data_IF_980496604361
#
_entry.id   IF_980496604361
#
_cell.length_a   1.000
_cell.length_b   1.000
_cell.length_c   1.000
_cell.angle_alpha   90.00
_cell.angle_beta   90.00
_cell.angle_gamma   90.00
#
_symmetry.space_group_name_H-M   'P 1'
#
loop_
_entity.id
_entity.type
_entity.pdbx_description
1 polymer ?
#
# COMPACT_ATOMS: atom_id res chain seq x y z
N UNK A 1 -9.80 11.39 38.57
CA UNK A 1 -10.51 9.86 38.30
C UNK A 1 -11.09 10.53 37.36
N UNK A 2 -10.60 9.86 36.09
CA UNK A 2 -11.47 9.62 35.24
C UNK A 2 -12.44 9.03 35.09
N UNK A 3 -14.05 9.45 34.43
CA UNK A 3 -14.80 9.46 34.33
C UNK A 3 -15.12 7.98 33.41
N UNK A 4 -15.73 6.73 34.37
CA UNK A 4 -15.81 5.48 33.45
C UNK A 4 -16.50 5.69 32.12
N UNK A 5 -15.96 5.59 31.01
CA UNK A 5 -16.37 5.42 29.38
C UNK A 5 -17.65 4.68 29.54
N UNK A 6 -18.88 4.92 29.14
CA UNK A 6 -19.83 4.92 29.11
C UNK A 6 -19.80 3.36 27.67
N UNK A 7 -19.86 2.06 28.37
CA UNK A 7 -19.76 1.15 27.76
C UNK A 7 -20.81 1.12 26.54
N UNK A 8 -21.61 2.01 26.39
CA UNK A 8 -22.83 2.12 25.42
C UNK A 8 -22.61 3.13 24.01
N UNK A 9 -21.96 4.31 24.76
CA UNK A 9 -21.31 5.17 23.92
C UNK A 9 -19.35 4.48 23.12
N UNK A 10 -18.78 3.60 23.73
CA UNK A 10 -18.02 3.05 23.20
C UNK A 10 -18.23 1.88 22.15
N UNK A 11 -19.62 1.22 22.48
CA UNK A 11 -19.83 0.26 21.47
C UNK A 11 -20.60 0.96 20.19
N UNK A 12 -21.18 2.37 20.61
CA UNK A 12 -21.59 2.78 19.42
C UNK A 12 -20.47 2.98 18.30
N UNK A 13 -19.47 4.28 18.62
CA UNK A 13 -18.54 4.59 18.68
C UNK A 13 -17.45 3.39 17.93
N UNK A 14 -17.17 1.98 18.22
CA UNK A 14 -16.89 1.12 16.84
C UNK A 14 -17.49 0.37 15.71
N UNK A 15 -18.82 0.68 16.35
CA UNK A 15 -20.07 0.34 15.09
C UNK A 15 -20.09 1.16 14.10
N UNK A 16 -19.71 2.73 14.67
CA UNK A 16 -19.85 3.39 13.34
C UNK A 16 -18.03 3.88 12.96
N UNK A 17 -16.86 3.16 13.61
CA UNK A 17 -15.40 2.79 12.81
C UNK A 17 -15.96 1.76 11.91
N UNK A 18 -16.76 0.51 11.69
CA UNK A 18 -16.62 -0.82 11.35
C UNK A 18 -17.44 -0.52 10.11
N UNK A 19 -18.56 0.15 10.19
CA UNK A 19 -19.37 0.98 9.04
C UNK A 19 -18.67 1.78 8.24
N UNK A 20 -17.63 3.08 8.48
CA UNK A 20 -17.11 3.02 7.57
C UNK A 20 -16.14 2.80 7.16
N UNK A 21 -15.28 1.55 7.62
CA UNK A 21 -14.32 1.01 7.02
C UNK A 21 -15.01 -0.27 5.87
N UNK A 22 -15.91 -0.81 6.36
CA UNK A 22 -16.50 -1.33 5.29
C UNK A 22 -17.44 -0.45 3.75
N UNK A 23 -17.37 0.44 4.04
CA UNK A 23 -17.53 1.75 3.12
C UNK A 23 -17.06 1.96 2.04
N UNK A 24 -15.19 1.61 2.56
CA UNK A 24 -14.26 1.88 2.37
C UNK A 24 -14.11 0.95 1.37
N UNK A 25 -13.99 -0.16 2.14
CA UNK A 25 -13.53 -1.14 1.15
C UNK A 25 -14.40 -1.71 -0.32
N UNK A 26 -15.90 -1.38 0.31
CA UNK A 26 -17.22 -1.55 -0.90
C UNK A 26 -16.48 -1.32 -2.06
N UNK A 27 -16.22 0.66 -1.43
CA UNK A 27 -16.12 1.65 -2.67
C UNK A 27 -14.96 1.00 -3.89
N UNK A 28 -13.95 1.04 -2.86
CA UNK A 28 -12.44 0.31 -3.41
C UNK A 28 -12.99 -0.84 -4.43
N UNK A 29 -13.40 -1.68 -3.87
CA UNK A 29 -14.14 -3.01 -4.46
C UNK A 29 -14.31 -2.84 -6.06
N UNK A 30 -15.57 -2.05 -5.36
CA UNK A 30 -16.54 -1.48 -7.00
C UNK A 30 -15.50 -0.88 -8.18
N UNK A 31 -14.97 0.04 -7.59
CA UNK A 31 -14.06 0.96 -8.44
C UNK A 31 -12.42 -0.09 -9.04
N UNK A 32 -12.50 -1.11 -7.99
CA UNK A 32 -11.48 -2.32 -8.83
C UNK A 32 -11.96 -3.43 -9.77
N UNK A 33 -13.53 -3.29 -9.64
CA UNK A 33 -14.13 -4.21 -10.67
C UNK A 33 -14.48 -3.67 -12.29
N UNK A 34 -14.44 -2.85 -12.36
CA UNK A 34 -14.43 -2.00 -13.69
C UNK A 34 -13.61 -1.31 -14.33
N UNK A 35 -12.16 -1.89 -13.68
CA UNK A 35 -10.38 -1.55 -14.28
C UNK A 35 -10.14 -2.32 -15.58
N UNK A 36 -10.36 -1.88 -16.54
CA UNK A 36 -10.05 -2.90 -18.07
C UNK A 36 -8.84 -2.78 -18.44
N UNK A 37 -7.95 -1.61 -17.90
CA UNK A 37 -6.36 -1.42 -18.24
C UNK A 37 -5.61 -0.99 -17.71
N UNK A 38 -4.26 -0.60 -17.55
CA UNK A 38 -3.03 -0.01 -16.76
C UNK A 38 -3.62 1.04 -16.62
N UNK A 39 -4.01 2.17 -17.19
CA UNK A 39 -4.21 3.25 -17.41
C UNK A 39 -5.55 3.85 -16.45
N UNK A 40 -6.46 3.00 -16.27
CA UNK A 40 -7.54 3.32 -15.41
C UNK A 40 -7.17 2.52 -14.04
N UNK A 41 -6.30 1.26 -14.29
CA UNK A 41 -5.57 1.43 -12.71
C UNK A 41 -4.71 2.15 -12.16
N UNK A 42 -3.56 2.71 -12.55
CA UNK A 42 -3.21 3.90 -12.27
C UNK A 42 -3.54 5.15 -11.91
N UNK A 43 -4.79 5.29 -12.59
CA UNK A 43 -5.85 6.54 -12.07
C UNK A 43 -6.26 6.33 -10.50
N UNK A 44 -6.56 4.66 -10.73
CA UNK A 44 -7.16 4.55 -9.27
C UNK A 44 -6.55 4.32 -8.00
N UNK A 45 -5.35 4.14 -8.37
CA UNK A 45 -5.10 3.95 -7.27
C UNK A 45 -3.90 5.14 -6.63
N UNK A 46 -4.18 6.24 -7.62
CA UNK A 46 -3.72 7.61 -7.38
C UNK A 46 -4.85 8.46 -6.62
N UNK A 47 -5.83 8.57 -6.97
CA UNK A 47 -6.73 8.83 -6.69
C UNK A 47 -7.36 8.62 -5.06
N UNK A 48 -7.77 6.59 -4.83
CA UNK A 48 -8.36 6.46 -4.39
C UNK A 48 -8.09 6.02 -3.26
N UNK A 49 -6.96 4.84 -3.38
CA UNK A 49 -5.69 4.14 -2.68
C UNK A 49 -5.34 5.16 -1.75
N UNK A 50 -4.48 6.73 -2.07
CA UNK A 50 -4.00 7.47 -1.68
C UNK A 50 -4.62 7.82 -0.45
N UNK A 51 -5.99 8.29 -1.37
CA UNK A 51 -7.11 8.82 -0.23
C UNK A 51 -7.51 8.14 1.09
N UNK A 52 -7.96 7.13 0.65
CA UNK A 52 -8.61 6.39 1.55
C UNK A 52 -7.44 5.62 2.69
N UNK A 53 -6.38 4.82 2.07
CA UNK A 53 -5.43 4.30 2.99
C UNK A 53 -4.43 5.57 3.50
N UNK A 54 -4.62 7.01 3.33
CA UNK A 54 -3.29 7.74 3.73
C UNK A 54 -2.47 7.41 3.63
N UNK A 55 -1.91 7.12 2.72
CA UNK A 55 -0.73 6.93 2.07
C UNK A 55 0.28 7.72 1.26
N UNK A 56 1.31 8.09 1.36
CA UNK A 56 2.01 9.64 0.77
C UNK A 56 2.30 9.03 -1.04
N UNK A 57 2.67 7.37 -0.90
CA UNK A 57 2.73 7.03 -2.28
C UNK A 57 2.46 5.55 -2.32
N UNK A 58 2.04 4.89 -3.54
CA UNK A 58 1.60 3.40 -3.87
C UNK A 58 2.16 2.89 -5.10
N UNK A 59 2.85 1.56 -4.38
CA UNK A 59 3.19 0.97 -6.01
C UNK A 59 2.49 -0.70 -5.61
N UNK A 60 2.09 -0.78 -7.07
CA UNK A 60 2.17 -2.13 -7.49
C UNK A 60 3.37 -2.82 -8.42
N UNK A 61 3.56 -3.98 -7.65
CA UNK A 61 4.88 -4.91 -8.33
C UNK A 61 4.04 -6.44 -8.57
N UNK A 62 4.81 -6.57 -9.92
CA UNK A 62 4.09 -8.06 -10.55
C UNK A 62 5.29 -9.05 -10.71
N UNK A 63 5.35 -10.20 -10.00
CA UNK A 63 6.15 -11.14 -10.90
C UNK A 63 6.18 -11.79 -11.92
N UNK A 64 7.02 -11.53 -13.37
CA UNK A 64 5.84 -12.27 -14.90
C UNK A 64 7.72 -13.12 -14.57
N UNK A 65 7.23 -14.45 -14.15
CA UNK A 65 8.15 -15.60 -14.45
C UNK A 65 9.27 -15.38 -13.94
N UNK A 66 10.01 -15.03 -12.60
CA UNK A 66 11.09 -14.46 -12.30
C UNK A 66 11.39 -13.13 -12.63
N UNK A 67 10.79 -12.36 -13.56
CA UNK A 67 11.39 -10.91 -13.58
C UNK A 67 9.80 -10.30 -12.79
N UNK A 68 10.78 -9.42 -11.63
CA UNK A 68 9.89 -8.16 -11.17
C UNK A 68 9.80 -6.92 -11.89
N UNK A 69 8.63 -6.73 -12.06
CA UNK A 69 8.47 -5.10 -12.54
C UNK A 69 7.28 -4.55 -11.48
N UNK A 70 7.53 -2.98 -12.06
CA UNK A 70 6.90 -2.40 -11.66
C UNK A 70 5.52 -1.95 -12.43
N UNK A 71 4.25 -2.47 -11.64
CA UNK A 71 2.88 -2.82 -12.87
C UNK A 71 2.10 -1.64 -12.48
N UNK A 72 2.01 -0.82 -11.34
CA UNK A 72 1.40 0.62 -11.37
C UNK A 72 2.39 1.18 -9.92
N UNK A 73 2.47 2.79 -10.51
CA UNK A 73 2.91 3.69 -9.43
C UNK A 73 2.25 4.66 -9.49
N UNK A 74 2.20 5.32 -7.85
CA UNK A 74 1.77 6.54 -7.97
C UNK A 74 2.27 7.98 -8.34
N UNK A 75 3.41 7.50 -8.69
CA UNK A 75 3.86 8.77 -9.40
C UNK A 75 4.61 8.23 -10.62
N UNK A 76 4.75 9.15 -11.33
CA UNK A 76 4.29 9.55 -12.92
C UNK A 76 6.37 8.93 -13.49
N UNK A 77 6.75 8.74 -12.72
CA UNK A 77 8.08 8.02 -13.06
C UNK A 77 8.30 6.66 -13.20
N UNK A 78 8.21 6.20 -15.04
CA UNK A 78 8.50 4.45 -14.67
C UNK A 78 9.80 4.34 -14.56
N UNK A 79 10.19 3.74 -13.08
CA UNK A 79 11.20 3.75 -12.79
C UNK A 79 11.48 1.58 -13.32
N UNK A 80 12.30 1.75 -14.32
CA UNK A 80 12.81 0.19 -15.00
C UNK A 80 14.06 -0.23 -13.72
N UNK A 81 13.66 -1.15 -13.42
CA UNK A 81 14.49 -1.51 -12.22
C UNK A 81 14.59 -3.30 -12.35
N UNK A 82 16.04 -3.35 -13.40
CA UNK A 82 16.18 -4.71 -12.48
C UNK A 82 17.31 -4.39 -11.79
N UNK A 83 16.62 -4.61 -10.16
CA UNK A 83 17.23 -4.71 -8.66
C UNK A 83 17.08 -5.89 -8.03
N UNK A 84 18.23 -7.13 -8.08
CA UNK A 84 17.82 -8.13 -7.41
C UNK A 84 17.81 -7.80 -5.72
N UNK A 85 18.34 -6.88 -5.60
CA UNK A 85 17.76 -6.43 -4.49
C UNK A 85 15.87 -6.14 -3.85
N UNK A 86 15.44 -5.73 -4.92
CA UNK A 86 14.24 -5.66 -5.03
C UNK A 86 13.51 -7.42 -4.51
N UNK A 87 14.13 -7.99 -5.23
CA UNK A 87 13.49 -9.39 -6.05
C UNK A 87 13.16 -9.59 -4.32
N UNK A 88 14.34 -10.25 -3.00
CA UNK A 88 14.25 -10.26 -1.65
C UNK A 88 13.02 -9.87 -1.29
N UNK A 89 13.01 -8.40 -1.04
CA UNK A 89 11.30 -7.73 -0.31
C UNK A 89 10.43 -8.06 -1.01
N UNK A 90 9.98 -8.54 -2.46
CA UNK A 90 8.77 -8.85 -2.92
C UNK A 90 8.30 -10.33 -2.97
N UNK A 91 10.06 -11.17 -2.81
CA UNK A 91 9.63 -12.47 -2.23
C UNK A 91 9.40 -12.26 -0.76
N UNK A 92 9.69 -11.83 0.19
CA UNK A 92 9.33 -11.64 1.51
C UNK A 92 8.31 -11.43 1.77
N UNK A 93 7.44 -10.45 0.44
CA UNK A 93 6.18 -10.21 0.79
C UNK A 93 5.33 -11.68 0.19
N UNK A 94 5.16 -11.60 -0.62
CA UNK A 94 5.07 -13.35 -1.44
C UNK A 94 4.78 -14.36 -0.43
N UNK A 95 5.63 -14.47 0.36
CA UNK A 95 5.97 -15.34 1.59
C UNK A 95 4.99 -15.33 2.31
N UNK A 96 4.59 -14.23 2.70
CA UNK A 96 4.12 -13.74 4.39
C UNK A 96 2.62 -13.70 3.40
N UNK A 97 1.77 -14.41 4.83
CA UNK A 97 0.24 -14.03 5.01
C UNK A 97 -0.23 -12.46 5.16
N UNK A 98 0.68 -11.85 6.22
CA UNK A 98 0.98 -11.04 6.98
C UNK A 98 1.86 -9.35 5.85
N UNK A 99 0.97 -8.44 6.25
CA UNK A 99 1.64 -7.30 5.62
C UNK A 99 2.99 -6.84 6.78
N UNK A 100 4.45 -6.74 5.59
CA UNK A 100 5.62 -6.38 5.89
C UNK A 100 5.92 -5.22 6.12
N UNK A 101 6.35 -4.61 7.69
CA UNK A 101 7.37 -3.21 7.53
C UNK A 101 8.27 -2.83 7.48
N UNK A 102 8.68 -2.17 6.13
CA UNK A 102 10.36 -1.71 5.87
C UNK A 102 10.67 -0.41 5.95
N UNK A 103 11.14 -0.30 7.62
CA UNK A 103 11.88 1.12 7.49
C UNK A 103 12.63 1.61 6.69
N UNK A 104 12.73 2.24 5.70
CA UNK A 104 13.17 2.77 4.78
C UNK A 104 14.84 3.50 4.92
N UNK A 105 14.75 3.92 6.99
CA UNK A 105 16.00 4.69 7.19
C UNK A 105 17.43 3.25 7.74
N UNK A 106 16.57 1.69 7.81
CA UNK A 106 17.37 0.56 8.44
C UNK A 106 17.54 -0.19 7.21
N UNK A 107 16.36 -0.14 6.00
CA UNK A 107 17.15 -0.76 4.92
C UNK A 107 18.43 -0.57 4.23
N UNK A 108 19.05 -1.49 3.98
CA UNK A 108 20.73 -1.87 3.58
C UNK A 108 20.91 -2.73 2.99
N UNK A 109 20.88 -2.67 1.49
CA UNK A 109 20.76 -2.20 0.05
C UNK A 109 19.73 -1.59 0.28
N UNK A 110 19.05 -0.42 0.13
CA UNK A 110 17.91 0.43 -0.07
C UNK A 110 17.82 0.07 -1.65
N UNK A 111 16.49 -0.55 -2.01
CA UNK A 111 16.14 -0.72 -3.64
C UNK A 111 15.68 0.22 -4.45
N UNK A 112 16.42 0.69 -5.51
CA UNK A 112 16.29 1.81 -6.38
C UNK A 112 15.26 2.32 -5.64
N UNK A 113 13.87 1.41 -6.13
CA UNK A 113 12.11 1.95 -6.42
C UNK A 113 11.99 2.57 -4.59
N UNK A 114 12.30 3.17 -3.69
CA UNK A 114 12.65 3.51 -2.93
C UNK A 114 12.86 5.02 -2.25
N UNK A 115 14.11 5.06 -3.17
CA UNK A 115 15.18 6.09 -3.11
C UNK A 115 14.23 7.61 -3.36
N UNK A 116 12.97 7.46 -4.34
CA UNK A 116 12.63 8.88 -4.24
C UNK A 116 11.88 8.68 -2.80
N UNK A 117 11.40 8.01 -2.46
CA UNK A 117 10.69 8.20 -0.82
C UNK A 117 11.34 8.22 0.13
N UNK A 118 12.52 7.93 0.30
CA UNK A 118 13.26 8.31 0.99
C UNK A 118 13.44 9.51 1.26
N UNK A 119 13.98 10.12 -0.17
CA UNK A 119 14.67 11.26 0.01
C UNK A 119 13.55 12.78 -0.07
N UNK A 120 12.18 11.98 0.09
CA UNK A 120 11.22 12.83 0.42
C UNK A 120 10.66 12.83 1.73
N UNK A 121 11.36 12.01 3.02
CA UNK A 121 11.31 11.83 4.04
C UNK A 121 10.32 10.80 4.54
N UNK A 122 9.86 10.07 3.79
CA UNK A 122 9.65 8.70 3.94
C UNK A 122 10.12 7.67 4.78
N UNK A 123 9.69 7.36 5.84
CA UNK A 123 10.37 6.70 6.97
C UNK A 123 9.66 4.98 6.51
N UNK A 124 8.38 4.95 6.65
CA UNK A 124 8.24 3.05 6.63
C UNK A 124 7.44 2.73 5.03
N UNK A 125 7.52 1.35 4.38
CA UNK A 125 6.71 1.31 3.50
C UNK A 125 6.17 0.30 4.19
N UNK A 126 4.81 -0.41 3.25
CA UNK A 126 3.92 -1.54 3.81
C UNK A 126 4.11 -2.39 2.60
N UNK A 127 4.46 -3.73 2.57
CA UNK A 127 4.44 -4.28 2.10
C UNK A 127 3.52 -5.40 2.01
N UNK A 128 2.53 -5.92 1.15
CA UNK A 128 1.37 -6.90 1.12
C UNK A 128 1.52 -7.81 -0.21
N UNK A 129 1.30 -8.85 0.33
CA UNK A 129 1.56 -10.37 -0.82
C UNK A 129 0.00 -10.36 -1.39
N UNK A 130 0.34 -10.48 -2.92
CA UNK A 130 -1.49 -10.59 -3.48
C UNK A 130 -1.42 -11.71 -3.80
#
# INVERSE_FOLDING_TARGET
MSKPSDPNAEMMKRLQEMQKEQLMISRLTKELSTILDKKQLQLVINTSFKTELGSNDCMMIRDVKGNIEIFGNGTENQIHTTDQQLDRYVKNCLDSAEPLLFDLKELSPLPSCFTEAKNSGMRMAVGLGL
#
